data_IF_864580914781
#
_entry.id   IF_864580914781
#
_cell.length_a   1.000
_cell.length_b   1.000
_cell.length_c   1.000
_cell.angle_alpha   90.00
_cell.angle_beta   90.00
_cell.angle_gamma   90.00
#
_symmetry.space_group_name_H-M   'P 1'
#
loop_
_entity.id
_entity.type
_entity.pdbx_description
1 polymer ?
#
# COMPACT_ATOMS: atom_id res chain seq x y z
N UNK A 1 -13.36 -27.00 -17.31
CA UNK A 1 -13.10 -25.70 -16.09
C UNK A 1 -12.26 -25.97 -15.17
N UNK A 2 -11.25 -25.72 -15.61
CA UNK A 2 -10.52 -25.69 -14.45
C UNK A 2 -10.30 -24.03 -13.66
N UNK A 3 -10.44 -24.48 -12.50
CA UNK A 3 -10.86 -23.31 -11.33
C UNK A 3 -9.22 -22.81 -11.18
N UNK A 4 -8.43 -22.07 -11.67
CA UNK A 4 -7.15 -21.65 -11.12
C UNK A 4 -7.71 -20.63 -9.90
N UNK A 5 -6.71 -21.54 -8.50
CA UNK A 5 -6.86 -21.28 -7.37
C UNK A 5 -6.06 -20.01 -7.40
N UNK A 6 -6.91 -19.35 -5.96
CA UNK A 6 -6.14 -17.97 -5.82
C UNK A 6 -4.64 -17.96 -5.37
N UNK A 7 -3.61 -17.85 -5.90
CA UNK A 7 -2.24 -17.55 -5.45
C UNK A 7 -2.23 -17.40 -4.32
N UNK A 8 -1.96 -17.75 -3.20
CA UNK A 8 -1.85 -17.19 -2.03
C UNK A 8 -0.53 -16.00 -1.83
N UNK A 9 -1.17 -14.85 -1.47
CA UNK A 9 0.33 -13.77 -1.87
C UNK A 9 1.10 -14.27 -0.77
N UNK A 10 2.19 -14.37 -1.45
CA UNK A 10 3.68 -14.27 -0.95
C UNK A 10 3.89 -13.73 0.46
N UNK A 11 4.26 -14.22 1.19
CA UNK A 11 4.68 -13.44 2.49
C UNK A 11 5.88 -13.68 2.50
N UNK A 12 6.46 -12.05 2.45
CA UNK A 12 7.91 -12.04 3.05
C UNK A 12 7.89 -12.40 4.15
N UNK A 13 9.07 -13.08 4.37
CA UNK A 13 9.61 -14.07 6.21
C UNK A 13 9.65 -12.45 6.88
N UNK A 14 9.38 -12.18 7.57
CA UNK A 14 9.11 -11.43 8.86
C UNK A 14 10.38 -10.08 9.34
N UNK A 15 11.73 -10.64 8.81
CA UNK A 15 13.01 -10.21 8.69
C UNK A 15 13.16 -9.26 7.34
N UNK A 16 12.47 -9.02 6.61
CA UNK A 16 13.38 -8.78 5.46
C UNK A 16 12.36 -7.72 4.94
N UNK A 17 13.00 -6.55 5.03
CA UNK A 17 12.70 -4.90 4.84
C UNK A 17 11.86 -4.86 3.63
N UNK A 18 11.25 -3.90 3.24
CA UNK A 18 10.10 -3.44 2.19
C UNK A 18 10.96 -3.63 0.99
N UNK A 19 10.11 -4.04 -0.18
CA UNK A 19 10.71 -4.57 -1.28
C UNK A 19 10.40 -3.16 -2.11
N UNK A 20 11.07 -3.04 -3.09
CA UNK A 20 11.32 -1.82 -3.96
C UNK A 20 9.44 -1.81 -4.86
N UNK A 21 9.08 -3.09 -5.24
CA UNK A 21 7.46 -3.53 -5.81
C UNK A 21 6.40 -2.79 -4.80
N UNK A 22 6.56 -3.14 -3.71
CA UNK A 22 5.74 -2.71 -2.30
C UNK A 22 6.29 -1.30 -2.09
N UNK A 23 7.26 -0.98 -1.98
CA UNK A 23 7.20 0.41 -1.65
C UNK A 23 6.73 1.60 -3.03
N UNK A 24 7.18 0.90 -4.32
CA UNK A 24 6.07 1.48 -5.40
C UNK A 24 4.86 1.80 -5.47
N UNK A 25 4.40 0.68 -5.09
CA UNK A 25 2.79 0.71 -4.51
C UNK A 25 2.01 1.63 -3.02
N UNK A 26 2.74 1.29 -2.31
CA UNK A 26 2.64 2.10 -1.52
C UNK A 26 2.80 3.74 -1.97
N UNK A 27 3.59 4.09 -2.60
CA UNK A 27 3.46 5.40 -3.30
C UNK A 27 2.49 5.43 -4.16
N UNK A 28 2.06 4.79 -4.98
CA UNK A 28 0.98 4.42 -5.82
C UNK A 28 -0.46 5.00 -5.05
N UNK A 29 -0.64 3.93 -3.94
CA UNK A 29 -1.86 4.37 -3.06
C UNK A 29 -2.19 5.63 -2.04
N UNK A 30 -0.89 6.00 -2.16
CA UNK A 30 -0.89 7.24 -1.65
C UNK A 30 -1.34 8.77 -2.28
N UNK A 31 -1.29 8.02 -3.80
CA UNK A 31 -1.34 9.17 -5.06
C UNK A 31 -2.89 8.93 -4.81
N UNK A 32 -3.36 7.78 -5.32
CA UNK A 32 -4.59 7.05 -5.33
C UNK A 32 -5.90 7.68 -4.38
N UNK A 33 -5.39 8.03 -3.41
CA UNK A 33 -6.03 8.57 -2.12
C UNK A 33 -6.18 10.36 -2.95
N UNK A 34 -5.22 11.03 -2.84
CA UNK A 34 -5.23 12.11 -3.73
C UNK A 34 -4.49 12.65 -2.36
N UNK A 35 -3.57 12.07 -1.51
CA UNK A 35 -2.90 12.76 -0.50
C UNK A 35 -1.67 13.40 -1.35
N UNK A 36 -1.42 14.54 -0.25
CA UNK A 36 -0.18 15.53 -0.63
C UNK A 36 0.61 15.56 0.13
N UNK A 37 0.18 15.42 1.77
CA UNK A 37 1.29 15.67 2.83
C UNK A 37 1.36 13.82 3.30
N UNK A 38 2.00 13.77 4.18
CA UNK A 38 2.28 12.51 5.14
C UNK A 38 3.08 12.56 6.12
N UNK A 39 2.95 11.85 7.27
CA UNK A 39 3.97 11.47 7.80
C UNK A 39 4.39 9.76 7.98
N UNK A 40 5.03 9.61 7.84
CA UNK A 40 5.93 8.32 7.87
C UNK A 40 6.70 8.10 9.46
N UNK A 41 5.93 6.80 9.83
CA UNK A 41 6.24 6.19 10.68
C UNK A 41 7.37 4.89 10.57
N UNK A 42 8.39 4.39 11.62
CA UNK A 42 9.01 3.42 11.32
C UNK A 42 10.04 2.94 12.29
N UNK A 43 10.09 1.24 11.91
CA UNK A 43 10.88 0.28 12.83
C UNK A 43 12.49 1.02 12.87
N UNK A 44 13.35 0.45 13.80
CA UNK A 44 14.76 0.92 13.77
C UNK A 44 15.69 -0.28 13.03
N UNK A 45 15.03 -1.70 12.33
CA UNK A 45 16.24 -2.13 11.66
C UNK A 45 16.64 -1.72 10.55
N UNK A 46 17.91 -2.05 10.18
CA UNK A 46 18.51 -1.20 9.18
C UNK A 46 17.95 -0.96 7.80
N UNK A 47 17.21 -2.38 7.37
CA UNK A 47 16.21 -2.64 6.19
C UNK A 47 15.28 -1.96 6.13
N UNK A 48 14.31 -1.64 7.18
CA UNK A 48 13.54 -0.56 7.61
C UNK A 48 13.87 1.09 7.53
N UNK A 49 14.84 1.28 7.82
CA UNK A 49 15.47 2.61 7.72
C UNK A 49 15.88 2.87 6.13
N UNK A 50 16.40 1.95 5.30
CA UNK A 50 16.67 2.10 3.91
C UNK A 50 15.67 1.85 3.34
N UNK A 51 14.29 1.27 3.82
CA UNK A 51 13.35 1.45 3.05
C UNK A 51 12.46 2.65 3.18
N UNK A 52 12.03 3.34 4.46
CA UNK A 52 11.96 4.72 4.85
C UNK A 52 12.54 5.57 4.10
N UNK A 53 13.62 5.36 3.68
CA UNK A 53 14.88 6.61 3.40
C UNK A 53 14.22 6.68 1.45
N UNK A 54 13.75 5.26 1.01
CA UNK A 54 13.82 5.19 -0.11
C UNK A 54 12.22 5.63 -0.75
N UNK A 55 11.32 5.26 0.36
CA UNK A 55 10.23 5.41 0.13
C UNK A 55 9.79 7.35 0.38
N UNK A 56 10.61 7.84 0.94
CA UNK A 56 10.50 9.21 0.70
C UNK A 56 10.67 9.76 -0.21
N UNK A 57 12.39 9.65 -0.60
CA UNK A 57 12.44 10.15 -1.74
C UNK A 57 11.57 9.97 -2.94
N UNK A 58 10.80 8.89 -3.07
CA UNK A 58 10.08 8.13 -4.16
C UNK A 58 8.87 9.44 -3.76
N UNK A 59 8.42 9.32 -2.57
CA UNK A 59 6.86 10.30 -2.33
C UNK A 59 7.50 11.89 -2.72
N UNK A 60 8.44 11.93 -2.19
CA UNK A 60 9.03 13.08 -2.50
C UNK A 60 9.15 13.80 -4.23
N UNK A 61 9.69 12.96 -4.85
CA UNK A 61 9.92 12.77 -6.08
C UNK A 61 8.40 12.92 -7.19
N UNK A 62 7.30 11.93 -6.79
CA UNK A 62 6.25 12.30 -6.80
C UNK A 62 5.00 13.33 -6.90
N UNK A 63 6.32 14.43 -6.10
CA UNK A 63 5.58 15.37 -5.56
C UNK A 63 4.80 16.02 -4.60
N UNK A 64 4.63 14.49 -3.73
CA UNK A 64 4.28 14.85 -2.23
C UNK A 64 5.20 15.54 -1.67
N UNK A 65 4.99 15.62 0.20
CA UNK A 65 5.29 16.48 1.12
C UNK A 65 5.66 15.33 2.25
N UNK A 66 6.56 15.17 2.83
CA UNK A 66 6.66 14.35 4.04
C UNK A 66 6.83 15.33 4.95
N UNK A 67 5.92 15.34 6.08
CA UNK A 67 6.05 16.39 6.92
C UNK A 67 6.81 15.80 8.70
N UNK A 68 6.80 14.76 8.41
CA UNK A 68 7.73 14.25 9.45
C UNK A 68 8.08 12.66 9.49
N UNK A 69 8.98 12.11 9.89
CA UNK A 69 9.42 11.00 9.85
C UNK A 69 9.48 10.74 11.45
N UNK A 70 8.80 9.73 11.90
CA UNK A 70 8.86 9.08 13.44
C UNK A 70 9.38 8.03 13.32
N UNK A 71 10.73 7.51 14.14
CA UNK A 71 11.43 6.34 14.16
C UNK A 71 11.09 5.48 15.73
N UNK A 72 10.41 5.13 15.81
CA UNK A 72 10.17 4.17 17.25
C UNK A 72 10.99 2.75 16.85
N UNK A 73 11.57 2.96 18.54
CA UNK A 73 12.50 1.92 19.14
C UNK A 73 11.53 0.72 19.55
N UNK A 74 12.00 -0.39 19.43
CA UNK A 74 11.41 -2.10 19.27
C UNK A 74 10.95 -1.90 21.15
N UNK A 75 11.63 -1.23 21.76
CA UNK A 75 11.56 -1.10 23.78
C UNK A 75 11.50 0.81 23.55
N UNK A 76 10.36 1.06 24.30
CA UNK A 76 10.51 2.36 24.51
C UNK A 76 9.78 2.28 26.00
N UNK A 77 10.14 2.74 26.82
CA UNK A 77 9.45 3.19 28.46
C UNK A 77 8.68 3.73 28.20
N UNK A 78 8.35 4.56 27.14
CA UNK A 78 6.73 5.40 26.71
C UNK A 78 6.97 5.36 25.09
N UNK A 79 5.60 5.27 24.41
CA UNK A 79 5.39 5.51 23.25
C UNK A 79 4.17 6.67 23.08
N UNK A 80 4.64 7.56 23.94
CA UNK A 80 2.92 8.22 24.56
C UNK A 80 3.64 9.90 23.63
N UNK A 81 5.07 9.94 23.94
CA UNK A 81 5.64 10.81 23.15
C UNK A 81 5.79 10.78 21.43
N UNK A 82 6.03 9.57 20.99
CA UNK A 82 5.89 9.31 19.51
C UNK A 82 4.34 9.33 19.04
N UNK A 83 3.50 8.95 19.80
CA UNK A 83 2.11 8.89 18.92
C UNK A 83 1.79 10.12 19.03
N UNK A 84 2.32 11.26 20.30
CA UNK A 84 1.71 12.46 20.15
C UNK A 84 2.43 12.90 18.60
N UNK A 85 3.64 13.02 18.75
CA UNK A 85 4.19 13.58 17.42
C UNK A 85 3.96 13.02 15.97
N UNK A 86 3.54 11.94 15.89
CA UNK A 86 2.71 11.14 15.03
C UNK A 86 1.65 11.75 14.35
N UNK A 87 0.42 12.25 15.21
CA UNK A 87 -0.50 12.83 14.87
C UNK A 87 -0.37 14.39 15.32
N UNK A 88 0.90 15.26 15.20
CA UNK A 88 0.87 16.40 15.84
C UNK A 88 0.45 17.46 14.54
N UNK A 89 0.61 17.03 13.09
CA UNK A 89 0.90 17.69 12.11
C UNK A 89 -0.70 17.40 11.23
N UNK A 90 -1.66 16.98 11.57
CA UNK A 90 -2.56 15.98 10.69
C UNK A 90 -2.25 15.72 9.40
N UNK A 91 -1.50 14.74 8.85
CA UNK A 91 -1.14 14.95 7.37
C UNK A 91 -2.21 14.35 6.98
N UNK A 92 -2.16 14.42 5.67
CA UNK A 92 -3.44 13.52 4.33
C UNK A 92 -3.70 12.37 5.15
N UNK A 93 -2.34 12.13 4.71
CA UNK A 93 -2.34 9.90 5.32
C UNK A 93 -0.83 10.14 6.27
N UNK A 94 -1.08 9.00 6.65
CA UNK A 94 -0.11 8.13 7.59
C UNK A 94 0.48 7.27 7.31
N UNK A 95 1.85 6.67 6.89
CA UNK A 95 2.56 6.12 6.33
C UNK A 95 3.48 5.11 7.47
N UNK A 96 3.09 3.50 7.24
CA UNK A 96 3.97 2.92 8.87
C UNK A 96 4.65 1.60 7.91
N UNK A 97 6.18 1.86 8.04
CA UNK A 97 6.84 1.17 8.25
C UNK A 97 7.68 -0.12 9.14
N UNK A 98 7.61 -1.21 8.89
CA UNK A 98 8.69 -1.87 10.50
C UNK A 98 8.15 -3.22 11.04
N UNK A 99 8.71 -3.61 11.72
CA UNK A 99 8.71 -5.07 12.67
C UNK A 99 6.99 -4.93 13.43
N UNK A 100 6.78 -6.26 13.17
CA UNK A 100 5.17 -5.92 13.71
C UNK A 100 5.33 -5.53 15.12
N UNK A 101 6.04 -6.16 16.18
CA UNK A 101 5.99 -5.91 17.24
C UNK A 101 5.75 -4.78 17.46
N UNK A 102 6.82 -3.59 16.92
CA UNK A 102 7.23 -2.45 17.11
C UNK A 102 5.83 -1.23 16.85
N UNK A 103 5.32 -1.63 15.66
CA UNK A 103 4.17 -1.17 15.05
C UNK A 103 2.91 -1.84 15.93
N UNK A 104 2.58 -3.18 16.44
CA UNK A 104 1.79 -3.05 17.08
C UNK A 104 1.61 -2.37 18.36
N UNK A 105 2.41 -2.31 18.97
CA UNK A 105 2.89 -1.10 20.17
C UNK A 105 2.53 0.09 19.89
N UNK A 106 2.97 0.72 18.91
CA UNK A 106 2.78 1.85 18.23
C UNK A 106 1.47 2.03 18.46
N UNK A 107 0.52 0.92 17.45
CA UNK A 107 -1.07 1.82 17.12
C UNK A 107 -1.74 1.75 18.09
N UNK A 108 -1.98 0.36 19.35
CA UNK A 108 -2.32 0.46 20.40
C UNK A 108 -2.35 1.51 21.02
N UNK A 109 -1.68 2.50 21.33
CA UNK A 109 -1.03 3.91 21.45
C UNK A 109 -1.83 4.80 21.13
N UNK A 110 -1.56 4.72 19.83
CA UNK A 110 -2.06 5.70 18.73
C UNK A 110 -3.75 5.97 18.90
N UNK A 111 -4.46 4.47 18.97
CA UNK A 111 -5.77 4.17 19.07
C UNK A 111 -5.92 4.38 20.68
N UNK A 112 -5.69 4.87 21.37
CA UNK A 112 -5.76 4.70 22.73
C UNK A 112 -5.46 6.69 23.00
N UNK A 113 -5.13 7.21 22.48
CA UNK A 113 -4.56 8.34 23.34
C UNK A 113 -4.46 9.20 22.27
N UNK A 114 -4.50 9.53 20.68
CA UNK A 114 -4.28 10.57 19.65
C UNK A 114 -5.63 10.23 18.89
N UNK A 115 -6.01 11.61 17.84
CA UNK A 115 -6.75 11.24 17.28
C UNK A 115 -6.62 10.56 15.96
N UNK A 116 -5.34 9.61 15.74
CA UNK A 116 -5.19 9.18 14.28
C UNK A 116 -6.82 7.55 13.92
N UNK A 117 -6.42 7.82 12.50
CA UNK A 117 -7.22 6.70 11.68
C UNK A 117 -6.73 5.96 11.33
N UNK A 118 -7.18 4.67 11.71
CA UNK A 118 -6.61 3.37 10.76
C UNK A 118 -7.19 3.83 9.18
N UNK A 119 -8.11 4.09 8.58
CA UNK A 119 -8.77 4.65 7.10
C UNK A 119 -8.03 5.56 6.38
N UNK A 120 -7.13 6.11 7.59
CA UNK A 120 -6.02 7.11 6.12
C UNK A 120 -4.31 6.89 6.95
N UNK A 121 -4.37 5.77 6.79
CA UNK A 121 -3.00 5.03 7.22
C UNK A 121 -2.91 3.62 6.00
N UNK A 122 -1.51 3.97 5.63
CA UNK A 122 -0.48 2.82 4.77
C UNK A 122 0.14 2.37 4.96
N UNK A 123 0.05 0.65 5.11
CA UNK A 123 1.24 0.09 5.56
C UNK A 123 1.87 -0.83 4.74
N UNK A 124 3.38 -1.53 5.46
CA UNK A 124 3.97 -2.21 4.90
C UNK A 124 3.37 -3.87 4.92
N UNK A 125 3.64 -4.77 3.90
CA UNK A 125 3.63 -5.90 3.77
C UNK A 125 3.72 -7.06 5.15
N UNK A 126 4.25 -6.31 5.96
CA UNK A 126 4.77 -6.94 7.14
C UNK A 126 3.39 -6.84 8.15
N UNK A 127 2.90 -5.71 8.14
CA UNK A 127 1.32 -5.89 8.99
C UNK A 127 0.31 -6.32 8.18
N UNK A 128 0.47 -6.47 6.75
CA UNK A 128 -0.97 -6.90 6.17
C UNK A 128 -0.92 -8.82 6.14
N UNK A 129 -0.71 -9.06 7.72
CA UNK A 129 -0.93 -10.47 7.88
C UNK A 129 -2.01 -10.73 9.17
N UNK A 130 -3.22 -11.46 9.18
CA UNK A 130 -3.84 -11.85 10.22
C UNK A 130 -3.23 -12.37 11.66
N UNK A 131 -1.84 -12.77 11.80
CA UNK A 131 -1.00 -12.38 13.12
C UNK A 131 -0.63 -11.00 13.48
N UNK A 132 -0.20 -10.28 12.80
CA UNK A 132 -0.08 -8.87 12.74
C UNK A 132 -1.22 -8.16 13.27
N UNK A 133 -2.40 -8.51 12.22
CA UNK A 133 -3.41 -7.59 12.41
C UNK A 133 -4.26 -8.04 13.84
N UNK A 134 -4.11 -9.14 13.77
CA UNK A 134 -4.43 -9.80 15.46
C UNK A 134 -3.96 -9.68 17.14
N UNK A 135 -2.41 -8.92 16.68
CA UNK A 135 -2.07 -8.02 18.00
C UNK A 135 -2.38 -6.99 18.45
N UNK A 136 -3.42 -6.44 17.65
CA UNK A 136 -4.19 -4.96 17.94
C UNK A 136 -5.66 -5.00 17.62
N UNK A 137 -6.56 -5.69 17.15
CA UNK A 137 -7.41 -6.31 17.02
C UNK A 137 -8.35 -5.73 15.69
N UNK A 138 -8.33 -6.59 14.41
CA UNK A 138 -9.01 -6.09 13.15
C UNK A 138 -10.12 -5.15 13.53
N UNK A 139 -10.74 -5.30 14.17
CA UNK A 139 -12.27 -3.92 14.27
C UNK A 139 -11.56 -2.59 14.35
N UNK A 140 -10.40 -2.75 15.19
CA UNK A 140 -9.93 -1.48 15.34
C UNK A 140 -9.09 -0.96 14.58
N UNK A 141 -8.86 -1.65 13.61
CA UNK A 141 -8.16 -1.19 12.24
C UNK A 141 -8.61 -1.02 10.67
N UNK A 142 -10.08 -1.25 11.07
CA UNK A 142 -10.94 -1.02 9.66
C UNK A 142 -10.70 0.06 8.81
N UNK A 143 -10.68 -0.14 7.71
CA UNK A 143 -10.23 0.94 6.48
C UNK A 143 -8.50 1.26 6.33
N UNK A 144 -7.81 0.50 7.69
CA UNK A 144 -6.53 0.33 7.09
C UNK A 144 -5.72 -0.42 5.58
N UNK A 145 -5.19 0.03 5.10
CA UNK A 145 -4.52 -0.62 3.94
C UNK A 145 -3.29 -0.74 4.22
N UNK A 146 -2.49 -1.38 3.02
CA UNK A 146 -1.51 -1.52 2.52
C UNK A 146 -0.68 -2.41 0.74
N UNK A 147 0.16 -2.55 0.91
CA UNK A 147 0.84 -3.23 -0.10
C UNK A 147 1.72 -4.44 0.21
N UNK A 148 1.49 -5.65 -0.69
CA UNK A 148 2.20 -6.76 -0.04
C UNK A 148 3.27 -6.46 -1.10
N UNK A 149 4.53 -7.77 -0.79
CA UNK A 149 5.81 -7.64 -1.22
C UNK A 149 6.24 -7.87 -2.83
N UNK A 150 4.97 -8.49 -3.31
CA UNK A 150 4.99 -8.27 -4.53
C UNK A 150 4.21 -7.26 -5.32
N UNK A 151 3.94 -6.37 -4.79
CA UNK A 151 3.56 -5.38 -5.62
C UNK A 151 1.52 -5.07 -5.32
N UNK A 152 1.36 -6.30 -5.10
CA UNK A 152 -0.66 -6.28 -4.92
C UNK A 152 -0.82 -5.75 -3.73
N UNK A 153 -2.33 -5.26 -3.42
CA UNK A 153 -2.77 -4.53 -1.84
C UNK A 153 -3.42 -5.64 -1.22
N UNK A 154 -3.16 -5.04 0.50
CA UNK A 154 -4.11 -5.81 1.37
C UNK A 154 -5.03 -4.63 1.92
N UNK A 155 -6.20 -4.59 2.69
CA UNK A 155 -7.15 -3.91 3.24
C UNK A 155 -7.81 -4.58 4.31
N UNK A 156 -8.22 -3.93 5.50
CA UNK A 156 -8.71 -4.20 6.57
C UNK A 156 -10.54 -3.25 6.06
N UNK A 157 -11.24 -4.44 6.11
CA UNK A 157 -12.50 -4.24 5.60
C UNK A 157 -13.36 -5.12 6.34
N UNK A 158 -14.43 -4.56 7.67
CA UNK A 158 -15.42 -5.59 8.12
C UNK A 158 -14.72 -6.31 9.51
N UNK A 159 -13.34 -5.57 9.62
CA UNK A 159 -12.45 -6.59 10.83
C UNK A 159 -12.09 -7.72 9.73
N UNK A 160 -12.05 -8.04 8.86
CA UNK A 160 -11.28 -9.22 7.92
C UNK A 160 -10.36 -7.80 6.44
N UNK A 161 -9.21 -9.17 6.74
CA UNK A 161 -7.99 -8.64 6.04
C UNK A 161 -8.36 -9.35 4.69
N UNK A 162 -8.28 -8.48 3.20
CA UNK A 162 -8.65 -8.89 1.66
C UNK A 162 -7.86 -8.48 1.43
N UNK A 163 -7.27 -9.24 0.42
CA UNK A 163 -6.04 -9.64 -0.44
C UNK A 163 -6.76 -9.16 -1.74
N UNK A 164 -6.00 -7.86 -2.65
CA UNK A 164 -6.24 -7.88 -3.80
C UNK A 164 -4.94 -7.86 -4.67
N UNK A 165 -4.84 -8.32 -5.66
CA UNK A 165 -3.75 -8.58 -6.95
C UNK A 165 -3.13 -7.34 -7.00
N UNK A 166 -1.83 -7.45 -7.67
CA UNK A 166 -1.03 -6.28 -8.36
C UNK A 166 -2.83 -5.90 -9.68
N UNK A 167 -2.98 -4.94 -9.86
CA UNK A 167 -4.03 -4.64 -10.62
C UNK A 167 -2.84 -4.58 -12.25
N UNK A 168 -3.47 -5.74 -13.30
CA UNK A 168 -3.18 -6.15 -13.95
C UNK A 168 -3.25 -5.01 -15.06
N UNK A 169 -1.92 -4.16 -15.52
CA UNK A 169 -2.24 -3.13 -16.42
C UNK A 169 -2.68 -3.79 -17.79
N UNK A 170 -4.23 -3.80 -17.82
CA UNK A 170 -4.67 -3.74 -19.04
C UNK A 170 -3.95 -3.56 -20.59
N UNK A 171 -3.17 -4.55 -20.79
CA UNK A 171 -2.78 -4.53 -22.29
C UNK A 171 -3.97 -4.41 -22.71
N UNK A 172 -3.93 -2.86 -23.64
CA UNK A 172 -4.73 -3.32 -24.68
C UNK A 172 -4.58 -3.85 -25.75
N UNK A 173 -5.18 -4.90 -25.81
CA UNK A 173 -5.16 -6.02 -26.63
C UNK A 173 -5.78 -5.09 -28.22
N UNK A 174 -4.38 -4.77 -29.41
CA UNK A 174 -4.84 -4.26 -30.03
C UNK A 174 -5.34 -4.86 -30.97
N UNK A 175 -6.50 -4.72 -31.38
CA UNK A 175 -7.75 -5.37 -32.12
C UNK A 175 -6.70 -5.69 -33.66
N UNK A 176 -6.80 -7.15 -33.97
CA UNK A 176 -6.10 -7.04 -35.39
C UNK A 176 -6.46 -6.22 -36.68
N UNK A 177 -5.56 -5.61 -37.41
CA UNK A 177 -5.88 -4.36 -38.42
C UNK A 177 -6.64 -5.50 -39.63
N UNK A 178 -8.33 -4.68 -39.63
CA UNK A 178 -9.41 -5.79 -40.02
C UNK A 178 -8.72 -6.01 -41.63
N UNK A 179 -9.43 -7.01 -42.15
CA UNK A 179 -8.84 -7.12 -43.49
C UNK A 179 -9.10 -6.30 -44.62
N UNK A 180 -8.21 -5.96 -45.57
CA UNK A 180 -8.42 -4.96 -46.60
C UNK A 180 -9.54 -4.93 -46.90
N UNK A 181 -10.45 -3.54 -47.13
CA UNK A 181 -11.59 -3.52 -47.93
C UNK A 181 -11.59 -3.36 -49.44
N UNK A 182 -12.41 -4.69 -50.20
CA UNK A 182 -12.63 -4.57 -51.53
C UNK A 182 -13.04 -3.39 -52.09
N UNK A 183 -12.54 -3.07 -53.17
CA UNK A 183 -12.95 -1.71 -53.24
C UNK A 183 -14.49 -1.93 -54.36
N UNK A 184 -15.47 -0.98 -53.75
CA UNK A 184 -16.76 -1.37 -54.63
C UNK A 184 -16.66 -1.16 -56.12
N UNK A 185 -17.78 -2.40 -56.67
CA UNK A 185 -17.42 -3.02 -57.77
C UNK A 185 -18.52 -1.75 -58.90
N UNK A 186 -17.84 -1.22 -59.80
CA UNK A 186 -18.36 -0.21 -60.81
C UNK A 186 -19.57 -0.80 -61.19
N UNK A 187 -20.88 -0.09 -60.97
CA UNK A 187 -22.30 -0.34 -61.07
C UNK A 187 -22.70 -0.44 -63.17
N UNK A 188 -21.54 -0.50 -63.93
CA UNK A 188 -21.97 0.08 -65.24
C UNK A 188 -21.70 -1.52 -65.85
N UNK A 189 -21.67 -2.63 -65.75
CA UNK A 189 -21.42 -4.19 -65.91
C UNK A 189 -23.02 -4.69 -66.26
N UNK A 190 -24.29 -4.35 -66.21
CA UNK A 190 -25.23 -4.70 -66.62
C UNK A 190 -25.86 -3.43 -68.01
N UNK A 191 -24.87 -3.88 -69.02
CA UNK A 191 -25.64 -3.70 -70.17
C UNK A 191 -25.18 -4.49 -71.00
N UNK A 192 -25.83 -5.68 -71.15
CA UNK A 192 -26.03 -6.30 -72.89
C UNK A 192 -26.87 -7.64 -72.39
#
# INVERSE_FOLDING_TARGET
MTISSPLSPRHNPVDVGPTDAELERMTGMCGDRGALTIILGHGRTPDVILAATRFTQRWEEAGGVVLDTITWPESAASWMRQALRFTASEPDLWVMLGPVIGWARMTRRLLSSTPWQPSRTIAAAAVGTADAIGLVGAADLSGMAGATCDGGMWTISCGELVFAPVPETSTLVTPPPGPPGHPPTPQWAARE
#
